data_IF_958337325658
#
_entry.id   IF_958337325658
#
_cell.length_a   1.000
_cell.length_b   1.000
_cell.length_c   1.000
_cell.angle_alpha   90.00
_cell.angle_beta   90.00
_cell.angle_gamma   90.00
#
_symmetry.space_group_name_H-M   'P 1'
#
loop_
_entity.id
_entity.type
_entity.pdbx_description
1 polymer ?
#
# COMPACT_ATOMS: atom_id res chain seq x y z
N UNK A 1 -10.45 4.70 14.95
CA UNK A 1 -9.50 4.06 14.48
C UNK A 1 -8.61 3.90 13.57
N UNK A 2 -9.47 4.03 12.85
CA UNK A 2 -8.13 4.21 10.91
C UNK A 2 -7.75 5.47 10.85
N UNK A 3 -8.35 7.00 11.28
CA UNK A 3 -7.46 7.69 11.33
C UNK A 3 -6.14 8.33 11.82
N UNK A 4 -6.22 7.56 13.25
CA UNK A 4 -4.97 6.85 14.11
C UNK A 4 -4.18 6.33 13.61
N UNK A 5 -4.06 5.16 12.56
CA UNK A 5 -3.49 3.90 11.83
C UNK A 5 -3.19 5.27 10.65
N UNK A 6 -3.34 5.73 9.91
CA UNK A 6 -3.12 6.73 9.14
C UNK A 6 -2.38 7.49 9.74
N UNK A 7 -2.35 8.72 10.38
CA UNK A 7 -1.57 9.54 11.19
C UNK A 7 -0.38 8.88 11.88
N UNK A 8 -0.62 7.79 12.11
CA UNK A 8 0.87 7.15 13.04
C UNK A 8 2.07 6.41 11.99
N UNK A 9 0.80 5.61 10.74
CA UNK A 9 2.46 5.42 9.91
C UNK A 9 2.94 6.21 8.91
N UNK A 10 2.10 7.23 8.22
CA UNK A 10 2.20 8.48 7.55
C UNK A 10 3.47 9.12 7.99
N UNK A 11 3.63 9.31 9.35
CA UNK A 11 4.40 10.26 10.07
C UNK A 11 6.07 9.81 9.62
N UNK A 12 5.86 8.74 9.30
CA UNK A 12 7.48 8.54 8.57
C UNK A 12 7.96 8.48 8.04
N UNK A 13 8.34 9.61 6.94
CA UNK A 13 9.41 10.70 5.99
C UNK A 13 11.01 9.95 6.37
N UNK A 14 11.69 10.05 4.92
CA UNK A 14 13.22 10.08 5.38
C UNK A 14 13.24 11.21 3.85
N UNK A 15 14.57 11.97 3.99
CA UNK A 15 14.77 12.80 3.48
C UNK A 15 15.83 12.50 2.14
N UNK A 16 14.99 11.99 0.90
CA UNK A 16 16.10 12.09 -0.21
C UNK A 16 16.63 12.74 -0.91
N UNK A 17 17.51 13.52 -1.53
CA UNK A 17 17.59 14.28 -2.51
C UNK A 17 16.41 15.82 -2.39
N UNK A 18 17.23 16.56 -0.91
CA UNK A 18 15.83 17.15 -0.57
C UNK A 18 14.29 16.92 -0.27
N UNK A 19 13.92 15.94 -1.01
CA UNK A 19 12.75 15.23 -0.95
C UNK A 19 12.28 14.66 0.15
N UNK A 20 11.07 14.75 0.89
CA UNK A 20 10.47 14.16 1.88
C UNK A 20 9.84 13.14 1.65
N UNK A 21 10.12 11.80 2.00
CA UNK A 21 9.50 10.39 1.15
C UNK A 21 9.29 9.34 1.87
N UNK A 22 7.78 9.37 1.69
CA UNK A 22 7.16 8.74 2.95
C UNK A 22 7.66 7.23 2.98
N UNK A 23 8.18 6.96 4.59
CA UNK A 23 8.90 5.52 4.23
C UNK A 23 7.13 4.40 4.10
N UNK A 24 6.00 4.61 4.63
CA UNK A 24 5.06 3.96 4.70
C UNK A 24 3.94 4.64 3.86
N UNK A 25 3.64 4.50 2.77
CA UNK A 25 2.01 4.94 2.53
C UNK A 25 1.02 4.27 2.02
N UNK A 26 -0.26 4.78 2.56
CA UNK A 26 -1.27 3.81 2.89
C UNK A 26 -2.43 4.90 2.21
N UNK A 27 -2.73 4.26 0.97
CA UNK A 27 -4.17 5.30 0.39
C UNK A 27 -5.33 4.15 -0.01
N UNK A 28 -6.15 4.70 -0.05
CA UNK A 28 -7.23 4.33 -0.08
C UNK A 28 -8.11 4.94 -1.41
N UNK A 29 -8.81 4.80 -2.67
CA UNK A 29 -8.92 4.76 -3.83
C UNK A 29 -11.10 4.23 -3.92
N UNK A 30 -11.49 5.43 -4.12
CA UNK A 30 -13.05 5.10 -4.33
C UNK A 30 -13.02 5.44 -5.57
N UNK A 31 -13.48 5.04 -6.92
CA UNK A 31 -13.72 5.74 -7.90
C UNK A 31 -15.10 5.10 -8.43
N UNK A 32 -16.06 6.32 -9.11
CA UNK A 32 -17.56 6.39 -8.96
C UNK A 32 -17.45 6.69 -10.48
N UNK A 33 -18.52 6.10 -11.42
CA UNK A 33 -18.64 6.34 -12.55
C UNK A 33 -19.09 8.06 -13.08
N UNK A 34 -18.95 9.00 -14.01
CA UNK A 34 -18.85 10.38 -13.83
C UNK A 34 -20.30 10.98 -13.97
N UNK A 35 -21.33 9.82 -14.50
CA UNK A 35 -22.47 10.07 -14.23
C UNK A 35 -23.50 10.59 -13.03
N UNK A 36 -22.44 10.08 -12.02
CA UNK A 36 -23.21 9.52 -10.39
C UNK A 36 -22.37 10.83 -9.92
N UNK A 37 -23.14 11.13 -8.37
CA UNK A 37 -22.44 12.30 -7.96
C UNK A 37 -22.74 11.86 -6.30
N UNK A 38 -21.10 11.60 -5.87
CA UNK A 38 -20.92 11.53 -4.29
C UNK A 38 -21.87 12.08 -3.16
N UNK A 39 -22.33 11.50 -2.67
CA UNK A 39 -23.36 12.10 -1.39
C UNK A 39 -22.29 12.87 -0.20
N UNK A 40 -22.62 14.17 0.44
CA UNK A 40 -22.02 14.94 1.09
C UNK A 40 -21.35 14.56 2.49
N UNK A 41 -22.17 13.64 2.98
CA UNK A 41 -21.36 12.97 4.31
C UNK A 41 -20.85 11.94 3.81
N UNK A 42 -21.23 10.90 2.77
CA UNK A 42 -19.44 10.05 2.43
C UNK A 42 -18.75 10.95 2.05
N UNK A 43 -18.73 11.87 1.47
CA UNK A 43 -17.11 13.05 0.92
C UNK A 43 -16.84 13.41 2.30
N UNK A 44 -17.43 13.10 3.36
CA UNK A 44 -16.84 13.93 4.83
C UNK A 44 -15.83 12.83 5.31
N UNK A 45 -17.14 11.85 5.28
CA UNK A 45 -16.37 10.30 6.25
C UNK A 45 -14.99 9.95 5.77
N UNK A 46 -15.07 9.92 4.07
CA UNK A 46 -13.63 9.56 3.50
C UNK A 46 -12.73 10.04 3.66
N UNK A 47 -12.64 11.23 3.57
CA UNK A 47 -11.92 12.23 4.14
C UNK A 47 -11.88 12.69 5.25
N UNK A 48 -12.30 12.31 6.53
CA UNK A 48 -11.82 12.34 8.11
C UNK A 48 -11.10 10.99 8.17
N UNK A 49 -12.04 10.02 7.84
CA UNK A 49 -11.48 8.34 8.51
C UNK A 49 -10.46 7.95 7.81
N UNK A 50 -10.11 8.11 6.10
CA UNK A 50 -9.78 7.09 5.62
C UNK A 50 -8.94 7.79 4.51
N UNK A 51 -8.55 9.00 4.53
CA UNK A 51 -7.04 9.67 3.95
C UNK A 51 -7.80 9.24 2.66
N UNK A 52 -8.87 9.16 1.87
CA UNK A 52 -9.21 8.01 0.93
C UNK A 52 -9.27 9.59 -0.16
N UNK A 53 -8.95 9.15 -1.88
CA UNK A 53 -9.18 9.56 -2.73
C UNK A 53 -10.79 9.37 -3.50
N UNK A 54 -11.50 10.21 -3.32
CA UNK A 54 -12.87 10.04 -4.57
C UNK A 54 -12.29 10.30 -5.36
N UNK A 55 -12.70 9.73 -7.17
CA UNK A 55 -12.57 10.33 -7.87
C UNK A 55 -13.81 10.02 -8.98
N UNK A 56 -14.65 10.80 -10.09
CA UNK A 56 -15.01 10.51 -11.21
C UNK A 56 -14.64 9.61 -12.16
N UNK A 57 -14.29 9.26 -12.61
CA UNK A 57 -13.63 8.48 -13.91
C UNK A 57 -15.26 7.81 -14.87
N UNK A 58 -15.02 8.19 -16.00
CA UNK A 58 -15.61 7.95 -17.95
C UNK A 58 -15.35 6.02 -17.37
N UNK A 59 -16.00 5.20 -17.10
CA UNK A 59 -16.01 4.42 -17.28
C UNK A 59 -16.34 3.48 -18.59
N UNK A 60 -17.28 4.11 -19.52
CA UNK A 60 -17.61 3.57 -20.40
C UNK A 60 -16.08 3.82 -21.77
N UNK A 61 -15.49 4.77 -21.45
CA UNK A 61 -14.04 4.59 -21.97
C UNK A 61 -12.98 4.13 -21.03
N UNK A 62 -13.08 2.43 -21.19
CA UNK A 62 -12.34 1.49 -20.36
C UNK A 62 -10.14 1.92 -20.47
N UNK A 63 -10.34 2.36 -21.49
CA UNK A 63 -8.79 2.79 -21.54
C UNK A 63 -8.63 4.14 -21.18
N UNK A 64 -8.96 5.02 -21.14
CA UNK A 64 -9.13 6.24 -20.30
C UNK A 64 -9.16 5.98 -18.97
N UNK A 65 -10.08 5.58 -18.65
CA UNK A 65 -10.05 5.19 -17.04
C UNK A 65 -9.27 4.21 -16.58
N UNK A 66 -8.72 3.34 -17.21
CA UNK A 66 -7.16 2.59 -17.05
C UNK A 66 -6.40 3.81 -16.63
N UNK A 67 -6.02 4.18 -17.22
CA UNK A 67 -4.91 5.29 -17.65
C UNK A 67 -4.68 6.20 -16.12
N UNK A 68 -6.11 6.79 -16.05
CA UNK A 68 -6.12 7.33 -15.00
C UNK A 68 -6.15 7.14 -13.73
N UNK A 69 -6.58 6.08 -13.35
CA UNK A 69 -6.42 5.64 -12.16
C UNK A 69 -5.02 5.06 -12.09
N UNK A 70 -4.12 4.60 -13.40
CA UNK A 70 -3.01 3.72 -13.04
C UNK A 70 -2.05 5.39 -12.76
N UNK A 71 -2.25 6.25 -13.33
CA UNK A 71 -1.87 7.17 -12.89
C UNK A 71 -1.60 7.71 -11.56
N UNK A 72 -2.97 8.04 -10.94
CA UNK A 72 -2.98 8.40 -9.85
C UNK A 72 -2.40 7.45 -8.48
N UNK A 73 -2.27 6.37 -9.08
CA UNK A 73 -1.72 5.46 -8.03
C UNK A 73 -0.38 5.46 -8.10
N UNK A 74 0.39 5.75 -9.58
CA UNK A 74 1.64 5.68 -9.68
C UNK A 74 2.13 6.92 -8.77
N UNK A 75 1.54 8.13 -8.99
CA UNK A 75 1.93 9.09 -8.70
C UNK A 75 1.54 9.23 -6.86
N UNK A 76 0.94 8.63 -6.47
CA UNK A 76 0.60 8.28 -5.13
C UNK A 76 1.92 7.44 -4.60
N UNK A 77 2.08 6.30 -5.17
CA UNK A 77 3.25 5.66 -4.79
C UNK A 77 4.42 5.66 -5.41
N UNK A 78 4.90 7.00 -5.74
CA UNK A 78 6.01 7.66 -6.06
C UNK A 78 6.66 6.52 -7.56
N UNK A 79 5.56 5.88 -8.06
CA UNK A 79 6.52 4.81 -9.56
C UNK A 79 6.10 3.33 -8.57
N UNK A 80 6.51 3.14 -7.54
CA UNK A 80 6.38 1.87 -6.69
C UNK A 80 5.33 0.62 -7.49
N UNK A 81 4.06 1.17 -8.07
CA UNK A 81 2.45 0.97 -8.26
C UNK A 81 2.64 1.31 -9.45
N UNK A 82 2.88 1.28 -10.99
CA UNK A 82 3.05 2.30 -12.56
C UNK A 82 1.81 1.41 -13.21
N UNK A 83 1.53 0.27 -12.99
CA UNK A 83 0.24 -0.67 -13.35
C UNK A 83 -0.86 -1.58 -12.28
N UNK A 84 -2.01 -0.54 -11.81
CA UNK A 84 -2.74 -1.24 -10.60
C UNK A 84 -3.89 -2.05 -11.50
N UNK A 85 -5.00 -1.64 -13.11
CA UNK A 85 -5.28 -1.95 -13.30
C UNK A 85 -3.86 -2.36 -14.96
N UNK A 86 -4.46 -4.09 -15.05
CA UNK A 86 -3.28 -4.70 -15.94
C UNK A 86 -4.09 -4.80 -17.56
N UNK A 87 -5.23 -4.68 -17.59
CA UNK A 87 -6.31 -5.20 -18.56
C UNK A 87 -7.52 -4.36 -18.62
N UNK A 88 -7.73 -3.89 -19.57
CA UNK A 88 -9.51 -3.47 -20.02
C UNK A 88 -10.57 -4.48 -19.36
N UNK A 89 -9.92 -5.32 -19.41
CA UNK A 89 -11.33 -6.74 -19.36
C UNK A 89 -11.22 -6.67 -17.74
N UNK A 90 -10.59 -6.26 -16.80
CA UNK A 90 -10.72 -5.71 -15.33
C UNK A 90 -11.96 -4.51 -14.92
N UNK A 91 -11.83 -3.90 -16.48
CA UNK A 91 -12.68 -2.44 -16.39
C UNK A 91 -14.18 -2.63 -17.06
N UNK A 92 -15.14 -3.90 -17.45
CA UNK A 92 -16.02 -4.12 -17.97
C UNK A 92 -16.65 -2.84 -18.26
N UNK A 93 -17.50 -2.36 -19.52
CA UNK A 93 -18.20 -1.34 -20.10
C UNK A 93 -19.45 -1.28 -18.91
N UNK A 94 -20.09 -1.74 -17.81
CA UNK A 94 -21.17 -1.66 -16.72
C UNK A 94 -20.31 -1.31 -15.18
N UNK A 95 -18.94 -0.69 -15.49
CA UNK A 95 -18.02 -0.83 -14.15
C UNK A 95 -18.93 0.77 -13.88
N UNK A 96 -19.24 1.12 -12.47
CA UNK A 96 -20.12 2.11 -11.85
C UNK A 96 -18.81 2.46 -10.66
N UNK A 97 -18.79 1.54 -10.01
CA UNK A 97 -17.80 1.55 -8.71
C UNK A 97 -16.60 0.52 -8.61
N UNK A 98 -14.90 1.07 -8.26
CA UNK A 98 -14.01 0.57 -8.36
C UNK A 98 -13.18 0.95 -6.81
N UNK A 99 -13.09 -0.31 -5.76
CA UNK A 99 -12.46 0.47 -4.60
C UNK A 99 -11.24 -0.21 -4.35
N UNK A 100 -10.06 1.10 -4.36
CA UNK A 100 -8.42 0.81 -4.40
C UNK A 100 -8.47 0.51 -2.78
N UNK A 101 -7.54 -0.14 -2.28
CA UNK A 101 -6.60 -0.04 -1.33
C UNK A 101 -4.83 -0.22 -1.87
N UNK A 102 -4.49 0.59 -1.34
CA UNK A 102 -2.87 0.64 -1.56
C UNK A 102 -2.26 0.79 -0.37
N UNK A 103 -1.12 -0.30 -0.14
CA UNK A 103 -0.15 -0.32 0.87
C UNK A 103 1.40 -0.56 0.26
N UNK A 104 2.12 0.63 0.59
CA UNK A 104 3.64 0.63 0.02
C UNK A 104 4.78 1.00 1.06
N UNK A 105 5.59 0.12 1.51
CA UNK A 105 6.76 0.24 2.39
C UNK A 105 8.08 0.10 1.74
N UNK A 106 9.02 1.24 2.22
CA UNK A 106 10.36 1.19 1.47
C UNK A 106 11.19 1.61 2.35
N UNK A 107 12.67 1.45 2.28
CA UNK A 107 13.06 2.20 3.09
C UNK A 107 13.38 1.55 4.65
N UNK A 108 12.65 0.84 4.87
CA UNK A 108 12.53 0.09 6.52
C UNK A 108 14.07 0.06 7.00
N UNK A 109 14.69 0.22 6.91
CA UNK A 109 15.69 0.08 7.64
C UNK A 109 16.67 0.93 7.78
N UNK A 110 16.20 1.81 7.03
CA UNK A 110 17.70 3.79 7.28
C UNK A 110 17.18 4.15 8.69
N UNK A 111 16.72 3.86 10.01
CA UNK A 111 15.99 4.19 11.17
C UNK A 111 16.50 2.90 11.75
N UNK A 112 17.53 1.85 11.27
CA UNK A 112 17.69 0.64 12.30
C UNK A 112 18.92 1.03 13.07
N UNK A 113 18.79 1.32 14.48
CA UNK A 113 19.98 1.21 15.66
C UNK A 113 20.89 -0.07 15.35
N UNK A 114 21.80 0.65 15.55
CA UNK A 114 22.81 -0.22 15.45
C UNK A 114 22.74 -1.18 16.95
N UNK A 115 22.99 -2.03 16.98
CA UNK A 115 22.91 -3.08 18.15
C UNK A 115 24.28 -4.02 17.56
N UNK A 116 24.69 -4.97 18.72
CA UNK A 116 25.53 -5.79 19.10
C UNK A 116 25.47 -7.22 18.06
N UNK A 117 24.66 -7.02 16.62
CA UNK A 117 24.63 -8.40 16.15
C UNK A 117 25.20 -8.03 14.56
N UNK A 118 25.76 -8.65 13.72
CA UNK A 118 26.17 -8.86 12.30
C UNK A 118 25.09 -9.17 11.51
N UNK A 119 24.18 -8.07 10.94
CA UNK A 119 23.26 -8.67 10.62
C UNK A 119 23.70 -8.22 8.91
N UNK A 120 23.04 -9.62 8.25
CA UNK A 120 23.20 -9.70 6.78
C UNK A 120 21.80 -10.22 6.39
N UNK A 121 20.93 -8.98 5.54
CA UNK A 121 19.60 -9.14 5.27
C UNK A 121 19.79 -8.65 4.13
N UNK A 122 19.38 -9.65 2.82
CA UNK A 122 18.97 -9.69 1.40
C UNK A 122 18.78 -8.57 1.20
N UNK A 123 18.21 -7.85 -0.16
CA UNK A 123 17.98 -6.36 -0.81
C UNK A 123 16.91 -7.13 -1.61
N UNK A 124 15.28 -7.54 -1.16
CA UNK A 124 14.29 -7.92 -2.06
C UNK A 124 13.20 -6.90 -2.12
N UNK A 125 12.49 -7.15 -3.10
CA UNK A 125 11.24 -6.74 -3.62
C UNK A 125 9.90 -7.42 -3.49
N UNK A 126 8.96 -7.37 -2.78
CA UNK A 126 7.74 -7.88 -2.39
C UNK A 126 6.63 -7.19 -3.40
N UNK A 127 5.56 -7.89 -4.58
CA UNK A 127 4.70 -7.38 -4.92
C UNK A 127 3.26 -8.30 -4.97
N UNK A 128 2.20 -7.61 -5.05
CA UNK A 128 1.11 -8.33 -4.68
C UNK A 128 -0.12 -6.84 -5.24
N UNK A 129 -0.96 -8.15 -5.83
CA UNK A 129 -1.61 -7.80 -6.51
C UNK A 129 -3.02 -8.67 -6.31
N UNK A 130 -4.20 -8.18 -5.51
CA UNK A 130 -5.17 -9.57 -5.29
C UNK A 130 -6.28 -8.86 -5.50
N UNK A 131 -7.29 -9.55 -6.30
CA UNK A 131 -8.86 -8.78 -6.52
C UNK A 131 -9.41 -9.65 -4.80
N UNK A 132 -9.86 -8.74 -4.62
CA UNK A 132 -10.34 -9.20 -3.03
C UNK A 132 -11.91 -9.78 -3.20
N UNK A 133 -12.28 -9.58 -4.34
CA UNK A 133 -13.84 -9.67 -4.22
C UNK A 133 -14.32 -11.43 -4.33
N UNK A 134 -13.58 -12.22 -4.92
CA UNK A 134 -13.81 -13.70 -4.45
C UNK A 134 -13.33 -14.20 -2.84
N UNK A 135 -12.49 -13.67 -2.71
CA UNK A 135 -12.93 -14.24 -1.08
C UNK A 135 -13.22 -13.10 -0.22
N UNK A 136 -14.03 -11.87 -0.15
CA UNK A 136 -15.63 -11.40 0.19
C UNK A 136 -16.17 -12.51 0.22
N UNK A 137 -16.65 -12.74 -0.72
CA UNK A 137 -17.62 -13.86 -1.04
C UNK A 137 -17.76 -14.88 -0.56
N UNK A 138 -16.13 -15.74 -0.53
CA UNK A 138 -16.15 -17.11 0.60
C UNK A 138 -16.62 -16.42 1.82
N UNK A 139 -15.83 -15.81 2.51
CA UNK A 139 -16.36 -15.01 3.69
C UNK A 139 -17.66 -14.59 3.87
N UNK A 140 -18.79 -14.55 2.95
CA UNK A 140 -20.77 -14.19 2.99
C UNK A 140 -20.92 -12.52 2.60
N UNK A 141 -20.14 -11.97 2.35
CA UNK A 141 -20.26 -10.77 1.52
C UNK A 141 -20.46 -11.34 0.24
N UNK A 142 -21.99 -11.18 -0.18
CA UNK A 142 -22.34 -11.01 -1.77
C UNK A 142 -23.20 -10.53 -2.43
N UNK A 143 -23.87 -9.33 -1.18
CA UNK A 143 -25.32 -8.71 -2.25
C UNK A 143 -24.03 -7.07 -2.22
N UNK A 144 -22.71 -6.81 -1.55
CA UNK A 144 -21.92 -5.65 -2.32
C UNK A 144 -21.25 -5.63 -3.66
N UNK A 145 -21.65 -7.26 -4.01
CA UNK A 145 -20.49 -7.00 -5.20
C UNK A 145 -22.00 -8.18 -6.26
N UNK A 146 -23.03 -8.18 -6.04
CA UNK A 146 -24.20 -8.51 -6.87
C UNK A 146 -25.15 -7.26 -7.36
N UNK A 147 -25.61 -7.34 -8.47
CA UNK A 147 -26.22 -6.42 -9.46
C UNK A 147 -27.55 -6.61 -8.44
N UNK A 148 -28.35 -5.81 -8.18
CA UNK A 148 -29.37 -5.36 -8.20
C UNK A 148 -29.55 -5.75 -6.44
N UNK A 149 -29.20 -6.11 -5.30
CA UNK A 149 -28.83 -6.25 -4.16
C UNK A 149 -28.09 -5.49 -3.33
N UNK A 150 -26.80 -5.17 -3.67
CA UNK A 150 -25.90 -3.63 -3.13
C UNK A 150 -26.72 -2.66 -2.66
N UNK A 151 -26.87 -2.26 -1.12
CA UNK A 151 -27.36 -1.10 -1.04
C UNK A 151 -25.99 0.18 -0.47
N UNK A 152 -25.62 0.61 -1.98
CA UNK A 152 -24.66 1.63 -1.97
C UNK A 152 -25.55 3.17 -1.63
N UNK A 153 -26.30 3.77 -1.28
CA UNK A 153 -27.10 4.31 -1.30
C UNK A 153 -26.62 5.67 -0.23
N UNK A 154 -25.78 5.31 0.79
CA UNK A 154 -24.70 6.52 1.63
C UNK A 154 -23.74 6.47 0.90
N UNK A 155 -23.67 6.08 -0.47
CA UNK A 155 -22.12 6.73 -1.25
C UNK A 155 -22.88 7.79 -2.59
N UNK A 156 -24.05 7.08 -2.89
CA UNK A 156 -24.85 8.12 -3.98
C UNK A 156 -26.22 7.82 -3.95
N UNK A 157 -26.69 8.94 -4.66
CA UNK A 157 -27.74 8.65 -4.91
C UNK A 157 -29.02 7.58 -5.63
N UNK A 158 -29.17 6.25 -4.63
CA UNK A 158 -29.47 4.64 -5.33
C UNK A 158 -29.85 4.84 -6.58
N UNK A 159 -29.05 4.30 -7.41
CA UNK A 159 -29.50 3.41 -8.66
C UNK A 159 -29.55 2.04 -8.09
N UNK A 160 -30.65 1.37 -8.05
CA UNK A 160 -30.89 -0.17 -8.26
C UNK A 160 -29.56 -0.69 -8.65
N UNK A 161 -29.22 -0.38 -9.37
CA UNK A 161 -27.92 -1.60 -10.60
C UNK A 161 -26.26 -0.47 -10.00
N UNK A 162 -26.19 -0.37 -8.96
CA UNK A 162 -24.95 0.04 -8.52
C UNK A 162 -24.59 -0.87 -7.42
N UNK A 163 -23.13 -1.73 -8.13
CA UNK A 163 -22.38 -2.58 -6.92
C UNK A 163 -21.11 -2.51 -7.16
N UNK A 164 -20.13 -2.60 -6.64
CA UNK A 164 -18.87 -2.93 -6.57
C UNK A 164 -18.30 -4.08 -7.57
N UNK A 165 -18.03 -3.04 -8.82
CA UNK A 165 -17.58 -4.34 -9.99
C UNK A 165 -15.90 -4.46 -9.47
N UNK A 166 -14.92 -3.76 -8.87
CA UNK A 166 -13.76 -4.37 -8.56
C UNK A 166 -13.25 -3.48 -7.39
N UNK A 167 -13.09 -4.95 -6.21
CA UNK A 167 -12.37 -4.58 -5.45
C UNK A 167 -10.75 -5.01 -5.22
N UNK A 168 -9.68 -4.02 -5.11
CA UNK A 168 -8.02 -4.51 -5.62
C UNK A 168 -7.35 -3.71 -3.91
N UNK A 169 -6.64 -5.10 -3.90
CA UNK A 169 -5.53 -4.71 -2.61
C UNK A 169 -4.42 -4.65 -3.39
N UNK A 170 -3.30 -3.43 -3.55
CA UNK A 170 -2.10 -3.41 -3.88
C UNK A 170 -0.87 -3.17 -2.96
N UNK A 171 -0.26 -4.20 -2.78
CA UNK A 171 0.89 -3.75 -2.05
C UNK A 171 2.19 -4.35 -2.53
N UNK A 172 3.15 -3.07 -2.23
CA UNK A 172 4.58 -3.14 -2.26
C UNK A 172 5.44 -3.40 -0.84
N UNK A 173 6.40 -4.17 -1.03
CA UNK A 173 7.50 -4.06 -0.09
C UNK A 173 8.60 -3.83 -0.82
N UNK A 174 9.86 -3.01 -1.27
CA UNK A 174 10.81 -2.75 -0.95
C UNK A 174 11.98 -2.74 -0.16
N UNK A 175 12.97 -3.31 0.39
CA UNK A 175 13.76 -3.25 1.10
C UNK A 175 15.50 -3.20 0.28
N UNK A 176 15.84 -2.36 0.69
CA UNK A 176 17.11 -1.70 0.46
C UNK A 176 17.87 -1.09 1.59
N UNK A 177 19.40 -0.71 0.92
CA UNK A 177 20.39 0.13 2.11
C UNK A 177 19.96 1.23 1.87
N UNK A 178 19.36 2.08 1.03
CA UNK A 178 18.94 3.42 0.95
C UNK A 178 18.56 3.78 2.53
N UNK A 179 19.55 5.01 2.55
CA UNK A 179 19.73 5.69 4.09
C UNK A 179 20.72 4.55 5.35
N UNK A 180 20.86 3.59 4.98
CA UNK A 180 22.20 3.28 6.10
C UNK A 180 23.11 3.71 5.63
N UNK A 181 23.48 4.18 4.50
CA UNK A 181 24.56 4.67 3.84
C UNK A 181 25.19 6.03 4.68
N UNK A 182 23.91 7.29 4.60
CA UNK A 182 24.26 8.43 4.85
C UNK A 182 25.09 8.35 6.60
N UNK A 183 24.91 7.31 7.12
CA UNK A 183 24.70 7.05 8.83
C UNK A 183 25.96 6.33 8.74
N UNK A 184 26.49 5.86 7.16
CA UNK A 184 27.95 4.69 7.65
C UNK A 184 29.24 5.95 7.26
N UNK A 185 28.54 7.28 7.16
CA UNK A 185 29.69 8.23 6.24
C UNK A 185 30.03 8.95 7.53
N UNK A 186 29.89 9.19 8.83
CA UNK A 186 29.91 9.26 9.74
C UNK A 186 30.61 9.05 10.68
N UNK A 187 31.55 8.14 9.94
CA UNK A 187 32.27 7.06 10.84
C UNK A 187 33.70 7.15 10.65
N UNK A 188 34.85 8.33 10.64
CA UNK A 188 35.54 8.57 11.47
C UNK A 188 35.78 8.37 12.71
N UNK A 189 35.11 6.85 13.57
CA UNK A 189 35.11 6.86 14.71
C UNK A 189 36.84 5.96 14.71
N UNK A 190 37.39 6.92 15.67
CA UNK A 190 38.46 5.74 16.58
C UNK A 190 38.17 4.64 17.05
N UNK A 191 38.44 3.02 16.13
CA UNK A 191 37.90 1.65 16.78
C UNK A 191 38.83 1.67 17.84
N UNK A 192 38.73 1.53 19.29
CA UNK A 192 39.53 1.56 20.34
C UNK A 192 39.97 -0.76 20.20
N UNK A 193 40.54 -0.45 19.95
CA UNK A 193 41.20 -2.41 19.85
C UNK A 193 40.76 -3.22 21.05
N UNK A 194 40.38 -2.91 22.15
CA UNK A 194 39.17 -3.38 22.80
C UNK A 194 37.82 -3.50 22.78
N UNK A 195 37.43 -2.94 21.42
CA UNK A 195 36.05 -3.01 21.20
C UNK A 195 35.39 -4.45 20.81
N UNK A 196 34.80 -4.78 21.31
CA UNK A 196 34.22 -6.52 21.14
C UNK A 196 33.46 -6.50 20.20
N UNK A 197 33.78 -7.01 19.30
CA UNK A 197 33.26 -7.37 17.97
C UNK A 197 32.26 -8.49 17.97
N UNK A 198 30.51 -7.96 17.82
CA UNK A 198 29.61 -8.47 17.75
C UNK A 198 29.34 -10.33 17.85
N UNK A 199 29.29 -10.74 19.16
CA UNK A 199 29.23 -12.50 18.98
C UNK A 199 28.46 -12.83 18.13
N UNK A 200 26.87 -12.50 17.64
CA UNK A 200 26.18 -12.71 17.40
C UNK A 200 26.61 -12.31 15.67
N UNK A 201 26.36 -13.52 14.71
CA UNK A 201 25.77 -13.08 12.99
C UNK A 201 24.38 -13.45 13.00
N UNK A 202 24.10 -12.83 12.49
CA UNK A 202 22.59 -13.07 12.01
C UNK A 202 22.47 -13.26 10.31
N UNK A 203 22.42 -14.42 9.90
CA UNK A 203 22.58 -14.56 8.34
C UNK A 203 20.93 -14.96 7.31
N UNK A 204 20.56 -14.09 6.82
CA UNK A 204 19.22 -14.10 6.23
C UNK A 204 19.32 -14.85 4.63
N UNK A 205 20.16 -16.06 4.67
CA UNK A 205 20.46 -16.49 3.27
C UNK A 205 19.75 -18.04 3.34
N UNK A 206 18.29 -18.04 3.44
CA UNK A 206 17.42 -19.18 3.08
C UNK A 206 15.81 -18.48 3.39
N UNK A 207 14.68 -19.26 2.87
CA UNK A 207 13.37 -18.43 3.05
C UNK A 207 12.98 -18.29 4.98
N UNK A 208 12.52 -16.96 4.96
CA UNK A 208 12.38 -16.44 5.75
C UNK A 208 10.72 -15.78 5.87
N UNK A 209 10.18 -15.64 7.36
CA UNK A 209 9.14 -14.54 6.76
C UNK A 209 9.09 -13.16 7.63
N UNK A 210 8.47 -12.33 7.07
CA UNK A 210 8.91 -10.84 7.38
C UNK A 210 7.46 -10.38 7.68
N UNK A 211 7.50 -9.39 9.13
CA UNK A 211 6.22 -8.79 9.21
C UNK A 211 6.88 -7.04 9.68
N UNK A 212 5.34 -6.32 8.98
CA UNK A 212 5.88 -5.72 9.45
C UNK A 212 4.47 -4.80 10.50
N UNK A 213 5.12 -4.48 11.59
CA UNK A 213 3.94 -4.43 12.79
C UNK A 213 4.19 -2.85 13.18
N UNK A 214 2.93 -2.53 13.77
CA UNK A 214 2.68 -1.35 14.50
C UNK A 214 2.77 -2.14 15.93
N UNK A 215 3.60 -0.80 16.42
CA UNK A 215 3.81 -1.39 17.99
C UNK A 215 2.58 -0.80 18.43
N UNK A 216 2.33 0.71 18.44
CA UNK A 216 1.51 1.30 19.50
C UNK A 216 -0.11 0.43 18.95
N UNK A 217 -0.42 -0.06 18.01
CA UNK A 217 -1.82 -0.67 17.49
C UNK A 217 -1.65 -2.08 18.14
N UNK A 218 -0.61 -2.93 18.36
CA UNK A 218 0.06 -4.07 18.25
C UNK A 218 -0.61 -4.96 16.51
N UNK A 219 -0.58 -4.70 15.61
CA UNK A 219 -1.39 -4.96 14.51
C UNK A 219 -0.22 -5.46 13.79
N UNK A 220 -0.49 -6.26 12.83
CA UNK A 220 0.35 -7.00 11.77
C UNK A 220 0.31 -6.05 10.51
N UNK A 221 0.89 -4.62 10.02
CA UNK A 221 0.61 -4.28 9.05
C UNK A 221 0.54 -4.93 7.47
N UNK A 222 2.09 -5.72 7.56
CA UNK A 222 1.80 -7.04 6.40
C UNK A 222 2.63 -7.72 7.01
N UNK A 223 2.50 -9.39 6.26
CA UNK A 223 2.99 -10.63 6.38
C UNK A 223 3.59 -11.14 4.94
N UNK A 224 4.93 -11.77 5.27
CA UNK A 224 5.34 -12.32 3.72
C UNK A 224 5.82 -13.43 3.92
N UNK A 225 5.59 -14.31 3.32
CA UNK A 225 6.95 -15.25 3.23
C UNK A 225 8.22 -14.92 1.82
N UNK A 226 9.36 -15.35 2.21
CA UNK A 226 10.33 -14.84 1.31
C UNK A 226 11.31 -16.13 1.03
N UNK A 227 10.75 -16.63 -0.13
CA UNK A 227 11.41 -17.79 -0.44
C UNK A 227 12.62 -18.11 -1.60
N UNK A 228 12.79 -16.73 -2.40
CA UNK A 228 13.47 -16.61 -2.76
C UNK A 228 13.69 -14.81 -3.41
N UNK A 229 14.55 -14.34 -2.40
CA UNK A 229 14.66 -12.76 -2.36
C UNK A 229 15.36 -12.60 -4.29
N UNK A 230 14.38 -12.32 -4.66
CA UNK A 230 15.43 -11.44 -6.81
C UNK A 230 14.94 -9.79 -6.39
N UNK A 231 16.42 -10.16 -6.94
CA UNK A 231 17.16 -8.80 -6.68
C UNK A 231 16.37 -7.72 -7.43
N UNK A 232 16.01 -6.27 -7.09
CA UNK A 232 15.27 -5.04 -7.19
C UNK A 232 15.49 -4.95 -8.20
#
# INVERSE_FOLDING_TARGET
MHGKLYNSLSKEDFIVEERRVPVVTITNGVFLQKSYEFRSEFKKSLKADFSGRKEKINFTDSYEAMQKINWWIKEKTNDLIPNFITSKNELPKDTKIILANILTFKDLVAKAQVTGVALRLPRFKIESQINLIPYMQTLGIQDLFTRGLADLSGITDSDKLLFVNLMKQSSVLKVNEEGVEAAAVTGMAVVPLSLTVPKVEFHVNHPFVCFIYDRELRLPLFAARVTNPQQP
#
